data_IF_547269581725
#
_entry.id   IF_547269581725
#
_cell.length_a   1.000
_cell.length_b   1.000
_cell.length_c   1.000
_cell.angle_alpha   90.00
_cell.angle_beta   90.00
_cell.angle_gamma   90.00
#
_symmetry.space_group_name_H-M   'P 1'
#
loop_
_entity.id
_entity.type
_entity.pdbx_description
1 polymer ?
#
# COMPACT_ATOMS: atom_id res chain seq x y z
N UNK A 1 15.63 14.22 -4.04
CA UNK A 1 14.86 14.88 -4.29
C UNK A 1 14.20 15.83 -3.03
N UNK A 2 14.13 16.94 -3.60
CA UNK A 2 13.66 18.67 -2.57
C UNK A 2 11.93 17.46 -1.37
N UNK A 3 12.19 17.91 -0.93
CA UNK A 3 11.22 17.49 0.40
C UNK A 3 11.06 18.78 1.75
N UNK A 4 9.57 19.41 1.08
CA UNK A 4 9.16 20.12 1.88
C UNK A 4 8.35 19.74 2.79
N UNK A 5 9.36 20.46 4.27
CA UNK A 5 7.95 20.61 5.49
C UNK A 5 7.56 21.58 5.33
N UNK A 6 5.83 21.49 5.23
CA UNK A 6 5.07 22.49 5.48
C UNK A 6 5.13 22.64 7.13
N UNK A 7 5.19 23.78 7.54
CA UNK A 7 4.47 24.05 8.83
C UNK A 7 3.10 23.26 9.06
N UNK A 8 3.48 22.06 10.47
CA UNK A 8 2.26 21.77 10.44
C UNK A 8 1.45 22.93 11.44
N UNK A 9 -0.13 23.44 11.09
CA UNK A 9 -1.28 24.09 10.91
C UNK A 9 -1.15 24.18 12.84
N UNK A 10 -1.20 25.08 13.20
CA UNK A 10 -1.22 25.68 14.54
C UNK A 10 -1.94 24.46 15.77
N UNK A 11 -0.77 23.58 16.21
CA UNK A 11 -1.40 22.73 17.05
C UNK A 11 -1.96 23.44 18.39
N UNK A 12 -1.84 24.22 19.08
CA UNK A 12 -1.98 25.23 20.46
C UNK A 12 -3.66 25.64 19.82
N UNK A 13 -4.12 25.52 18.31
CA UNK A 13 -5.33 26.15 18.68
C UNK A 13 -7.05 25.01 19.16
N UNK A 14 -6.64 24.25 19.83
CA UNK A 14 -7.55 23.14 20.14
C UNK A 14 -7.14 22.38 21.60
N UNK A 15 -6.91 22.98 22.87
CA UNK A 15 -6.37 22.20 23.70
C UNK A 15 -5.26 20.89 23.45
N UNK A 16 -3.83 21.32 23.58
CA UNK A 16 -3.25 20.45 23.43
C UNK A 16 -3.03 19.38 24.30
N UNK A 17 -3.23 18.26 24.32
CA UNK A 17 -2.58 16.82 25.16
C UNK A 17 -2.31 16.13 24.17
N UNK A 18 -1.24 15.27 24.39
CA UNK A 18 -0.75 14.01 24.10
C UNK A 18 -1.90 13.14 23.46
N UNK A 19 -3.23 13.63 23.24
CA UNK A 19 -4.40 12.61 22.59
C UNK A 19 -4.92 13.06 21.54
N UNK A 20 -4.23 13.73 20.34
CA UNK A 20 -5.10 14.22 19.27
C UNK A 20 -4.77 14.46 17.69
N UNK A 21 -3.56 13.30 17.70
CA UNK A 21 -2.26 13.16 16.73
C UNK A 21 -3.21 12.73 15.31
N UNK A 22 -4.39 11.68 15.50
CA UNK A 22 -5.12 10.87 14.68
C UNK A 22 -6.09 12.33 13.91
N UNK A 23 -6.69 13.31 14.91
CA UNK A 23 -7.45 14.25 14.72
C UNK A 23 -6.74 15.17 13.26
N UNK A 24 -5.63 15.86 14.07
CA UNK A 24 -4.86 16.39 13.47
C UNK A 24 -3.90 15.82 11.95
N UNK A 25 -3.81 14.64 11.79
CA UNK A 25 -3.52 14.07 10.47
C UNK A 25 -4.66 14.08 10.10
N UNK A 26 -5.81 14.24 10.03
CA UNK A 26 -7.41 13.86 9.46
C UNK A 26 -7.41 15.44 8.66
N UNK A 27 -7.29 16.33 9.50
CA UNK A 27 -7.05 17.73 9.05
C UNK A 27 -6.50 18.00 8.31
N UNK A 28 -5.13 17.51 8.30
CA UNK A 28 -3.97 17.81 7.15
C UNK A 28 -4.20 17.17 6.18
N UNK A 29 -4.65 15.61 6.20
CA UNK A 29 -4.88 15.15 5.13
C UNK A 29 -6.08 15.59 3.90
N UNK A 30 -7.14 15.83 4.96
CA UNK A 30 -8.38 16.53 3.71
C UNK A 30 -8.02 17.58 3.46
N UNK A 31 -7.15 18.79 3.96
CA UNK A 31 -7.02 20.14 3.33
C UNK A 31 -6.11 19.61 2.24
N UNK A 32 -4.86 18.89 2.20
CA UNK A 32 -4.22 18.56 1.17
C UNK A 32 -4.99 17.91 -0.21
N UNK A 33 -5.69 17.27 0.33
CA UNK A 33 -6.57 16.64 -1.14
C UNK A 33 -7.55 17.16 -1.29
N UNK A 34 -8.32 18.62 -0.67
CA UNK A 34 -8.78 19.34 -1.86
C UNK A 34 -8.08 20.21 -2.31
N UNK A 35 -6.89 20.40 -1.59
CA UNK A 35 -5.79 21.91 -2.48
C UNK A 35 -5.13 20.47 -3.86
N UNK A 36 -4.59 20.05 -3.46
CA UNK A 36 -4.30 19.27 -4.69
C UNK A 36 -5.48 18.68 -5.96
N UNK A 37 -6.73 18.06 -5.25
CA UNK A 37 -7.51 17.99 -6.27
C UNK A 37 -8.39 19.73 -7.14
N UNK A 38 -7.47 20.68 -6.41
CA UNK A 38 -7.81 21.83 -7.10
C UNK A 38 -9.39 22.30 -6.70
N UNK A 39 -9.90 21.55 -5.92
CA UNK A 39 -11.49 21.88 -4.80
C UNK A 39 -11.44 23.04 -4.61
N UNK A 40 -9.70 23.49 -4.00
CA UNK A 40 -9.94 24.85 -3.35
C UNK A 40 -8.32 25.59 -3.78
N UNK A 41 -8.38 26.72 -4.01
CA UNK A 41 -7.10 27.52 -4.56
C UNK A 41 -5.75 27.70 -3.67
N UNK A 42 -4.94 28.05 -3.71
CA UNK A 42 -3.70 28.19 -3.29
C UNK A 42 -3.93 29.15 -2.01
N UNK A 43 -4.53 30.26 -2.82
CA UNK A 43 -5.04 31.17 -1.59
C UNK A 43 -5.87 30.92 -0.14
N UNK A 44 -7.21 30.33 -0.58
CA UNK A 44 -7.83 29.30 0.39
C UNK A 44 -6.70 28.24 0.94
N UNK A 45 -6.23 27.56 0.37
CA UNK A 45 -5.17 26.40 1.49
C UNK A 45 -4.36 27.00 2.03
N UNK A 46 -3.97 28.37 1.84
CA UNK A 46 -3.02 29.17 2.60
C UNK A 46 -4.00 29.82 3.93
N UNK A 47 -5.07 30.40 3.53
CA UNK A 47 -6.22 31.24 4.39
C UNK A 47 -6.62 29.97 5.67
N UNK A 48 -6.98 28.84 4.86
CA UNK A 48 -7.72 27.23 6.02
C UNK A 48 -6.55 26.89 6.61
N UNK A 49 -5.22 26.40 6.50
CA UNK A 49 -4.26 26.18 7.32
C UNK A 49 -3.77 26.59 8.14
N UNK A 50 -4.28 27.75 8.76
CA UNK A 50 -4.10 28.36 9.52
C UNK A 50 -6.05 28.90 10.11
N UNK A 51 -6.16 28.50 9.84
CA UNK A 51 -8.02 29.30 10.19
C UNK A 51 -8.29 28.39 12.22
N UNK A 52 -8.75 28.78 12.87
CA UNK A 52 -8.96 28.49 14.09
C UNK A 52 -10.67 27.77 13.84
N UNK A 53 -11.84 28.70 13.02
CA UNK A 53 -12.78 28.24 13.15
C UNK A 53 -13.24 26.66 12.06
N UNK A 54 -12.26 26.90 11.26
CA UNK A 54 -12.06 25.46 10.28
C UNK A 54 -11.58 24.51 11.05
N UNK A 55 -10.78 24.20 12.05
CA UNK A 55 -10.47 23.02 12.66
C UNK A 55 -11.31 22.75 13.63
N UNK A 56 -12.12 23.37 14.37
CA UNK A 56 -12.87 23.55 15.43
C UNK A 56 -13.92 22.96 14.53
N UNK A 57 -14.37 23.09 13.22
CA UNK A 57 -15.25 22.50 12.79
C UNK A 57 -15.01 21.10 12.38
N UNK A 58 -13.71 20.91 11.54
CA UNK A 58 -13.14 19.33 11.76
C UNK A 58 -13.38 18.25 12.87
N UNK A 59 -12.89 19.37 13.56
CA UNK A 59 -13.27 18.60 15.36
C UNK A 59 -14.47 17.89 16.04
N UNK A 60 -14.90 19.49 15.71
CA UNK A 60 -16.83 18.46 15.80
C UNK A 60 -17.42 17.59 14.84
N UNK A 61 -16.52 17.62 14.26
CA UNK A 61 -17.06 16.45 12.86
C UNK A 61 -16.08 15.28 13.39
N UNK A 62 -15.13 15.07 13.66
CA UNK A 62 -14.55 13.71 13.58
C UNK A 62 -13.90 13.11 14.92
N UNK A 63 -14.08 14.21 16.23
CA UNK A 63 -14.15 13.65 17.96
C UNK A 63 -15.14 13.28 18.01
N UNK A 64 -15.77 12.32 19.06
CA UNK A 64 -16.59 11.97 19.61
C UNK A 64 -16.45 12.38 21.01
N UNK A 65 -16.78 13.54 21.46
CA UNK A 65 -16.39 13.37 23.01
C UNK A 65 -17.07 12.33 23.70
N UNK A 66 -16.41 11.09 24.07
CA UNK A 66 -16.65 9.76 25.14
C UNK A 66 -16.54 10.41 26.41
N UNK A 67 -17.50 10.63 27.44
CA UNK A 67 -17.82 11.85 28.46
C UNK A 67 -16.46 11.84 29.97
N UNK A 68 -15.26 10.57 29.52
CA UNK A 68 -13.88 10.88 30.56
C UNK A 68 -12.47 11.14 29.58
N UNK A 69 -12.89 12.16 28.23
CA UNK A 69 -11.65 12.13 27.85
C UNK A 69 -11.27 12.36 26.20
N UNK A 70 -10.71 13.22 25.76
CA UNK A 70 -10.52 13.23 24.25
C UNK A 70 -9.63 12.21 23.69
N UNK A 71 -10.77 11.32 22.94
CA UNK A 71 -10.03 10.11 22.22
C UNK A 71 -9.58 10.58 21.55
N UNK A 72 -8.15 10.05 20.77
CA UNK A 72 -7.66 10.04 19.70
C UNK A 72 -8.66 9.40 18.31
N UNK A 73 -8.41 10.01 17.49
CA UNK A 73 -8.83 9.36 16.22
C UNK A 73 -8.41 7.82 15.83
N UNK A 74 -8.58 6.90 16.30
CA UNK A 74 -7.74 5.85 15.82
C UNK A 74 -7.99 5.15 14.24
N UNK A 75 -7.57 4.34 13.64
CA UNK A 75 -7.08 4.33 12.37
C UNK A 75 -8.87 4.12 11.78
N UNK A 76 -10.13 3.01 12.50
CA UNK A 76 -11.25 2.75 12.17
C UNK A 76 -12.10 4.16 12.27
N UNK A 77 -12.10 5.00 13.36
CA UNK A 77 -12.59 5.93 13.47
C UNK A 77 -12.22 7.12 12.26
N UNK A 78 -10.90 6.99 12.07
CA UNK A 78 -10.21 7.97 10.86
C UNK A 78 -10.69 7.42 9.24
N UNK A 79 -10.83 6.30 9.13
CA UNK A 79 -11.63 5.57 7.71
C UNK A 79 -13.29 6.43 7.79
N UNK A 80 -13.74 5.73 8.91
CA UNK A 80 -15.32 5.94 9.30
C UNK A 80 -15.22 7.67 8.82
N UNK A 81 -14.98 8.48 9.70
CA UNK A 81 -14.92 10.09 9.31
C UNK A 81 -14.68 10.52 8.16
N UNK A 82 -13.81 10.13 7.40
CA UNK A 82 -13.47 9.62 5.82
C UNK A 82 -14.66 9.56 4.66
N UNK A 83 -14.94 8.27 5.08
CA UNK A 83 -16.19 7.79 4.57
C UNK A 83 -17.49 9.02 4.74
N UNK A 84 -17.45 9.74 5.45
CA UNK A 84 -18.90 10.44 6.01
C UNK A 84 -18.62 11.95 5.79
N UNK A 85 -17.09 12.32 5.34
CA UNK A 85 -17.04 13.36 4.72
C UNK A 85 -16.83 13.25 2.96
N UNK A 86 -16.80 11.88 2.00
CA UNK A 86 -17.11 11.69 0.69
C UNK A 86 -18.64 11.47 0.65
N UNK A 87 -19.47 11.15 1.59
CA UNK A 87 -20.98 11.49 1.47
C UNK A 87 -21.28 12.39 1.39
N UNK A 88 -20.70 13.44 2.04
CA UNK A 88 -21.27 14.83 2.19
C UNK A 88 -22.07 15.25 3.36
N UNK A 89 -21.48 14.21 4.91
CA UNK A 89 -21.99 14.16 5.91
C UNK A 89 -21.16 15.50 6.61
N UNK A 90 -20.54 16.02 6.59
CA UNK A 90 -19.58 16.74 6.88
C UNK A 90 -20.12 18.66 6.11
N UNK A 91 -20.47 19.65 7.11
CA UNK A 91 -20.87 20.85 6.32
C UNK A 91 -19.51 21.67 6.68
N UNK A 92 -18.78 22.46 5.69
CA UNK A 92 -17.57 23.18 5.52
C UNK A 92 -17.71 24.49 4.93
N UNK A 93 -19.45 24.40 4.25
CA UNK A 93 -19.85 25.34 3.24
C UNK A 93 -19.49 27.34 3.78
N UNK A 94 -19.54 27.12 5.10
CA UNK A 94 -18.91 28.52 5.48
C UNK A 94 -17.71 29.08 5.68
N UNK A 95 -16.34 27.94 5.22
CA UNK A 95 -15.09 27.79 5.02
C UNK A 95 -15.02 28.12 3.03
N UNK A 96 -16.17 27.80 2.16
CA UNK A 96 -16.32 28.05 0.67
C UNK A 96 -15.50 26.60 0.42
N UNK A 97 -16.15 25.20 0.82
CA UNK A 97 -15.91 23.89 0.68
C UNK A 97 -17.07 23.50 0.54
N UNK A 98 -17.61 23.09 -0.55
CA UNK A 98 -19.24 22.48 -0.90
C UNK A 98 -19.01 20.75 -0.50
N UNK A 99 -20.15 20.06 -0.34
CA UNK A 99 -20.21 18.76 0.12
C UNK A 99 -20.12 18.13 -0.94
N UNK A 100 -20.11 18.82 -2.53
CA UNK A 100 -19.74 18.34 -4.41
C UNK A 100 -18.41 18.13 -4.35
N UNK A 101 -17.94 18.89 -3.62
CA UNK A 101 -16.43 19.14 -3.67
C UNK A 101 -15.69 17.84 -2.77
N UNK A 102 -16.38 17.79 -1.23
CA UNK A 102 -15.90 16.54 -0.80
C UNK A 102 -16.19 15.11 -1.34
N UNK A 103 -17.58 15.02 -1.92
CA UNK A 103 -17.91 13.71 -2.90
C UNK A 103 -16.70 13.57 -4.30
N UNK A 104 -16.40 14.59 -4.18
CA UNK A 104 -14.76 13.93 -5.37
C UNK A 104 -13.23 13.48 -5.28
N UNK A 105 -13.74 13.58 -4.15
CA UNK A 105 -12.56 12.99 -3.37
C UNK A 105 -12.46 11.42 -3.29
N UNK A 106 -11.81 10.79 -4.12
CA UNK A 106 -11.72 9.70 -4.34
C UNK A 106 -11.28 8.88 -3.23
N UNK A 107 -12.08 8.15 -2.43
CA UNK A 107 -11.32 7.22 -0.87
C UNK A 107 -11.20 5.62 -1.48
N UNK A 108 -11.40 5.27 -2.28
CA UNK A 108 -12.12 4.17 -2.55
C UNK A 108 -10.76 3.08 -2.83
N UNK A 109 -10.31 2.43 -1.43
CA UNK A 109 -9.18 1.25 -1.46
C UNK A 109 -9.18 0.82 -2.84
N UNK A 110 -8.94 1.09 -3.92
CA UNK A 110 -8.89 0.87 -4.93
C UNK A 110 -7.67 0.54 -5.94
N UNK A 111 -6.32 1.61 -5.23
CA UNK A 111 -5.60 2.15 -5.42
C UNK A 111 -5.39 3.28 -6.46
N UNK A 112 -6.75 3.67 -6.49
CA UNK A 112 -6.91 5.25 -7.34
C UNK A 112 -7.59 6.05 -6.10
N UNK A 113 -7.64 5.70 -5.20
CA UNK A 113 -7.76 6.95 -4.37
C UNK A 113 -6.42 7.81 -3.88
N UNK A 114 -7.29 9.20 -3.55
CA UNK A 114 -6.12 10.22 -3.00
C UNK A 114 -5.97 9.96 -1.98
N UNK A 115 -5.89 8.66 -1.08
CA UNK A 115 -5.43 8.48 0.29
C UNK A 115 -5.42 7.22 0.80
N UNK A 116 -3.86 6.92 1.11
CA UNK A 116 -3.97 5.76 1.90
C UNK A 116 -3.60 5.63 3.24
N UNK A 117 -4.79 5.18 4.20
CA UNK A 117 -4.53 5.59 5.63
C UNK A 117 -4.37 3.95 6.25
N UNK A 118 -3.07 4.19 7.61
CA UNK A 118 -2.78 3.06 7.58
C UNK A 118 -2.18 2.95 8.84
N UNK A 119 -2.42 1.82 9.73
CA UNK A 119 -1.21 2.11 11.19
C UNK A 119 0.12 1.35 10.54
N UNK A 120 1.55 1.39 10.92
CA UNK A 120 2.55 1.29 10.67
C UNK A 120 3.61 1.34 11.61
N UNK A 121 4.59 0.50 11.75
CA UNK A 121 5.50 -0.20 12.85
C UNK A 121 6.65 0.46 12.32
N UNK A 122 7.00 1.21 12.86
CA UNK A 122 8.71 1.52 12.49
C UNK A 122 9.28 0.78 13.41
N UNK A 123 10.24 -0.31 13.52
CA UNK A 123 11.36 -0.63 13.59
C UNK A 123 12.95 0.29 13.27
N UNK A 124 13.34 0.80 14.66
CA UNK A 124 14.44 1.32 13.65
C UNK A 124 15.29 0.40 13.74
N UNK A 125 16.27 0.05 13.19
CA UNK A 125 17.23 -1.19 12.52
C UNK A 125 16.50 -2.38 11.48
N UNK A 126 15.48 -2.84 11.63
CA UNK A 126 15.05 -4.50 10.97
C UNK A 126 15.45 -3.67 9.50
N UNK A 127 16.37 -4.68 8.84
CA UNK A 127 16.57 -4.83 7.30
C UNK A 127 15.47 -5.74 6.94
N UNK A 128 14.70 -4.68 5.83
CA UNK A 128 13.29 -5.71 4.65
C UNK A 128 12.81 -4.18 4.35
N UNK A 129 12.97 -5.05 2.84
CA UNK A 129 12.59 -4.26 1.95
C UNK A 129 11.01 -3.67 1.54
N UNK A 130 10.56 -2.80 2.02
CA UNK A 130 9.19 -2.01 2.77
C UNK A 130 8.70 -1.43 3.53
N UNK A 131 7.44 -1.37 3.62
CA UNK A 131 6.57 -0.68 4.35
C UNK A 131 6.17 -1.51 5.40
N UNK A 132 7.14 -2.25 6.58
CA UNK A 132 7.03 -2.76 7.35
C UNK A 132 5.82 -2.66 7.96
N UNK A 133 4.55 -3.50 8.26
CA UNK A 133 3.27 -3.05 8.95
C UNK A 133 1.61 -2.50 7.84
N UNK A 134 2.31 -1.74 6.50
CA UNK A 134 1.83 -1.99 5.64
C UNK A 134 1.68 -3.15 4.61
N UNK A 135 2.53 -3.63 4.59
CA UNK A 135 2.17 -4.92 4.11
C UNK A 135 1.46 -6.00 4.56
N UNK A 136 1.14 -6.05 6.02
CA UNK A 136 0.26 -6.90 6.34
C UNK A 136 -1.06 -6.38 6.21
N UNK A 137 -1.27 -5.15 5.55
CA UNK A 137 -3.05 -4.71 5.04
C UNK A 137 -2.65 -4.79 4.02
N UNK A 138 -3.13 -5.78 3.22
CA UNK A 138 -3.52 -5.84 1.94
C UNK A 138 -3.98 -5.27 0.76
N UNK A 139 -5.18 -4.23 1.31
CA UNK A 139 -5.56 -3.43 0.64
C UNK A 139 -4.63 -1.76 0.68
N UNK A 140 -3.80 -1.85 1.44
CA UNK A 140 -2.56 -0.87 1.17
C UNK A 140 -1.70 -1.21 0.55
N UNK A 141 -1.45 -2.00 0.88
CA UNK A 141 -0.58 -3.22 -0.19
C UNK A 141 -0.47 -3.21 -1.80
N UNK A 142 -2.29 -3.47 -2.44
CA UNK A 142 -2.61 -3.43 -3.78
C UNK A 142 -2.71 -2.00 -4.19
N UNK A 143 -3.29 -1.34 -3.29
CA UNK A 143 -3.39 0.18 -3.27
C UNK A 143 -2.12 1.19 -3.97
N UNK A 144 -0.93 0.52 -2.97
CA UNK A 144 0.32 1.65 -3.18
C UNK A 144 0.83 0.80 -4.18
N UNK A 145 1.08 -0.06 -4.65
CA UNK A 145 1.60 -0.59 -6.45
C UNK A 145 0.82 -0.47 -7.53
N UNK A 146 -0.19 0.14 -7.00
CA UNK A 146 -1.20 0.21 -8.44
C UNK A 146 -1.20 2.24 -8.48
N UNK A 147 -0.63 2.44 -6.99
CA UNK A 147 0.09 3.81 -7.51
C UNK A 147 1.30 4.20 -7.87
N UNK A 148 2.41 2.81 -7.61
CA UNK A 148 3.54 2.82 -8.46
C UNK A 148 3.59 2.78 -9.74
N UNK A 149 2.95 2.35 -10.14
CA UNK A 149 2.19 1.91 -11.82
C UNK A 149 1.51 2.91 -12.40
N UNK A 150 1.03 3.96 -11.70
CA UNK A 150 0.47 5.08 -12.41
C UNK A 150 1.12 5.80 -12.99
N UNK A 151 0.78 6.74 -14.19
CA UNK A 151 1.81 7.13 -15.02
C UNK A 151 0.82 8.79 -15.29
N UNK A 152 2.07 9.53 -15.33
CA UNK A 152 1.76 10.89 -15.84
C UNK A 152 1.62 11.56 -14.03
N UNK A 153 0.86 12.69 -14.08
CA UNK A 153 0.31 13.38 -13.13
C UNK A 153 -0.34 12.89 -12.31
N UNK A 154 -0.51 13.02 -10.85
CA UNK A 154 -1.18 12.18 -10.06
C UNK A 154 -0.79 12.83 -8.26
N UNK A 155 -1.72 12.85 -7.13
CA UNK A 155 -1.83 12.89 -6.49
C UNK A 155 -1.78 12.51 -5.55
N UNK A 156 -1.48 12.16 -4.18
CA UNK A 156 -1.77 10.97 -3.11
C UNK A 156 -1.36 11.56 -1.71
N UNK A 157 -2.33 11.26 -0.50
CA UNK A 157 -1.94 11.53 0.94
C UNK A 157 -1.92 10.32 1.12
N UNK A 158 -0.44 10.15 2.03
CA UNK A 158 -0.48 9.02 2.61
C UNK A 158 -0.78 9.39 4.62
N UNK A 159 -1.83 8.74 5.80
CA UNK A 159 -2.21 9.70 6.60
C UNK A 159 -1.83 8.13 7.37
N UNK A 160 -0.75 8.18 8.58
CA UNK A 160 -0.05 7.16 8.97
C UNK A 160 -0.13 7.21 10.13
N UNK A 161 -0.54 6.00 11.07
CA UNK A 161 0.13 5.84 12.47
C UNK A 161 1.42 5.15 12.91
N UNK A 162 1.87 5.61 13.35
CA UNK A 162 3.19 5.33 13.67
C UNK A 162 3.30 4.80 15.46
N UNK A 163 3.63 3.41 15.25
CA UNK A 163 3.78 2.79 16.23
C UNK A 163 2.85 2.28 17.29
N UNK A 164 1.35 2.38 17.02
CA UNK A 164 0.68 3.45 17.69
C UNK A 164 0.73 3.88 18.58
N UNK A 165 1.51 4.90 18.11
CA UNK A 165 1.73 6.08 19.14
C UNK A 165 1.64 7.87 18.67
N UNK A 166 1.51 7.16 17.22
CA UNK A 166 1.60 8.86 16.78
C UNK A 166 1.41 8.68 15.38
N UNK A 167 0.76 10.21 14.68
CA UNK A 167 0.21 10.21 13.23
C UNK A 167 1.12 11.10 12.91
N UNK A 168 1.05 10.99 11.41
CA UNK A 168 2.14 11.76 10.15
C UNK A 168 0.77 11.78 8.79
N UNK A 169 0.79 13.08 8.43
CA UNK A 169 1.00 12.87 6.98
C UNK A 169 1.92 13.00 5.95
N UNK A 170 1.71 12.01 4.83
CA UNK A 170 3.31 12.28 3.52
C UNK A 170 2.12 12.44 2.43
N UNK A 171 2.26 14.02 1.72
CA UNK A 171 1.83 14.18 0.85
C UNK A 171 2.30 14.62 -0.55
N UNK A 172 2.35 13.62 -1.33
CA UNK A 172 2.93 13.31 -2.90
C UNK A 172 2.20 13.84 -3.84
N UNK A 173 2.89 14.40 -5.10
CA UNK A 173 2.68 15.35 -5.99
C UNK A 173 3.51 14.40 -7.32
N UNK A 174 2.99 14.07 -8.25
CA UNK A 174 3.99 13.27 -9.15
C UNK A 174 3.67 14.21 -10.31
N UNK A 175 4.64 14.71 -11.14
CA UNK A 175 4.34 15.30 -12.43
C UNK A 175 4.11 14.80 -13.46
N UNK A 176 3.79 15.29 -14.88
CA UNK A 176 3.70 14.46 -16.24
C UNK A 176 4.65 13.88 -16.84
N UNK A 177 6.45 13.88 -16.16
CA UNK A 177 7.10 13.16 -16.36
C UNK A 177 7.55 11.94 -15.54
N UNK A 178 6.88 11.99 -14.26
CA UNK A 178 7.07 10.76 -13.13
C UNK A 178 7.71 11.49 -12.26
N UNK A 179 8.30 12.70 -11.95
CA UNK A 179 8.78 13.10 -10.86
C UNK A 179 8.03 13.45 -9.67
N UNK A 180 8.30 13.03 -8.60
CA UNK A 180 7.70 12.64 -7.21
C UNK A 180 8.17 14.15 -6.67
N UNK A 181 7.40 14.84 -5.88
CA UNK A 181 7.65 16.06 -4.63
C UNK A 181 6.85 15.75 -3.64
N UNK A 182 7.46 15.65 -2.15
CA UNK A 182 6.85 15.17 -1.18
C UNK A 182 6.70 16.67 -0.09
N UNK A 183 5.61 16.90 0.85
CA UNK A 183 4.98 17.82 1.52
C UNK A 183 4.87 16.34 2.97
N UNK A 184 5.42 17.07 3.83
CA UNK A 184 5.32 16.43 5.41
C UNK A 184 4.95 17.24 6.22
N UNK A 185 3.55 16.43 7.08
CA UNK A 185 3.77 17.41 8.41
C UNK A 185 3.29 16.19 9.64
N UNK A 186 3.83 16.57 10.30
CA UNK A 186 4.17 16.12 11.40
C UNK A 186 3.00 16.34 12.77
N UNK A 187 1.97 14.92 12.53
CA UNK A 187 0.98 15.67 14.13
C UNK A 187 1.30 16.08 15.52
N UNK A 188 2.61 16.48 15.51
CA UNK A 188 3.43 16.20 17.00
C UNK A 188 4.56 17.72 16.55
N UNK A 189 4.03 18.62 16.66
CA UNK A 189 4.66 20.17 16.94
C UNK A 189 6.04 20.18 15.78
N UNK A 190 5.22 19.82 14.61
CA UNK A 190 6.18 19.60 13.22
C UNK A 190 7.69 18.99 13.15
N UNK A 191 7.31 17.70 13.97
CA UNK A 191 9.23 17.31 13.88
C UNK A 191 9.25 16.75 12.13
N UNK A 192 10.44 16.79 12.24
CA UNK A 192 10.91 16.30 10.78
C UNK A 192 11.67 14.51 11.37
N UNK A 193 11.33 14.22 12.63
CA UNK A 193 12.07 12.85 12.98
C UNK A 193 11.73 11.63 12.23
N UNK A 194 10.53 11.45 11.90
CA UNK A 194 9.87 10.45 10.78
C UNK A 194 10.04 10.74 9.50
N UNK A 195 10.32 11.82 9.03
CA UNK A 195 9.85 12.27 7.65
C UNK A 195 10.37 11.69 6.70
N UNK A 196 12.08 11.23 6.69
CA UNK A 196 13.19 10.63 6.04
C UNK A 196 12.92 9.42 5.59
N UNK A 197 12.44 8.67 6.90
CA UNK A 197 12.21 7.42 6.92
C UNK A 197 11.01 6.84 6.23
N UNK A 198 9.79 7.60 6.98
CA UNK A 198 8.64 7.53 5.94
C UNK A 198 7.98 7.37 4.45
N UNK A 199 9.05 8.79 4.08
CA UNK A 199 9.27 8.62 2.66
C UNK A 199 9.81 7.86 2.19
N UNK A 200 10.78 7.85 2.88
CA UNK A 200 12.66 6.64 2.19
C UNK A 200 11.25 5.26 1.87
N UNK A 201 10.31 4.87 2.50
CA UNK A 201 9.93 3.78 2.81
C UNK A 201 8.68 3.47 1.81
N UNK A 202 8.33 4.56 1.92
CA UNK A 202 7.06 4.77 0.34
C UNK A 202 7.83 4.72 -0.54
N UNK A 203 8.89 5.54 -1.02
CA UNK A 203 9.66 5.59 -2.29
C UNK A 203 9.96 4.33 -3.05
N UNK A 204 10.63 3.69 -1.52
CA UNK A 204 11.04 2.26 -1.41
C UNK A 204 10.34 0.96 -2.32
N UNK A 205 9.00 1.44 -2.26
CA UNK A 205 7.96 0.50 -2.84
C UNK A 205 7.52 1.51 -4.18
N UNK A 206 7.01 2.27 -4.25
CA UNK A 206 6.92 3.31 -5.85
C UNK A 206 8.34 3.55 -6.90
N UNK A 207 9.58 3.06 -6.55
CA UNK A 207 10.33 2.95 -7.39
C UNK A 207 10.53 1.55 -7.57
N UNK A 208 9.94 0.42 -7.38
CA UNK A 208 10.04 -1.01 -7.72
C UNK A 208 9.45 -1.19 -9.07
N UNK A 209 10.35 -2.00 -9.64
CA UNK A 209 10.34 -2.19 -11.14
C UNK A 209 8.97 -3.33 -10.85
N UNK A 210 8.46 -3.54 -12.21
CA UNK A 210 7.31 -4.79 -12.13
C UNK A 210 7.27 -6.21 -11.22
N UNK A 211 8.56 -5.86 -11.97
CA UNK A 211 9.16 -7.50 -11.07
C UNK A 211 8.96 -7.87 -9.42
N UNK A 212 9.88 -6.12 -8.86
CA UNK A 212 9.70 -6.12 -7.63
C UNK A 212 8.80 -5.82 -7.15
N UNK A 213 7.57 -5.51 -7.53
CA UNK A 213 6.61 -4.81 -6.97
C UNK A 213 5.77 -6.23 -7.17
N UNK A 214 6.14 -7.30 -7.87
CA UNK A 214 5.09 -9.01 -7.94
C UNK A 214 5.43 -9.29 -6.64
N UNK A 215 6.96 -9.54 -6.47
CA UNK A 215 7.63 -10.10 -5.58
C UNK A 215 7.07 -9.47 -4.04
N UNK A 216 7.24 -8.13 -3.94
CA UNK A 216 6.29 -7.36 -2.92
C UNK A 216 4.64 -7.53 -2.41
N UNK A 217 4.05 -7.70 -3.45
CA UNK A 217 2.61 -8.56 -3.05
C UNK A 217 2.35 -9.83 -2.59
N UNK A 218 3.84 -10.88 -3.28
CA UNK A 218 3.25 -12.02 -2.65
C UNK A 218 3.90 -11.88 -1.50
N UNK A 219 4.82 -11.16 -0.94
CA UNK A 219 5.28 -10.88 0.35
C UNK A 219 4.40 -10.45 1.06
N UNK A 220 3.59 -8.97 0.88
CA UNK A 220 2.45 -8.81 1.50
C UNK A 220 1.30 -10.19 1.92
N UNK A 221 0.57 -10.63 0.94
CA UNK A 221 0.14 -11.72 0.83
C UNK A 221 0.17 -12.75 1.82
N UNK A 222 1.71 -13.23 1.82
CA UNK A 222 2.31 -14.24 3.01
C UNK A 222 1.90 -13.80 3.93
N UNK A 223 2.59 -12.38 4.54
CA UNK A 223 2.55 -11.69 5.92
C UNK A 223 1.98 -11.44 6.57
N UNK A 224 0.47 -11.27 5.71
CA UNK A 224 -0.74 -10.96 6.45
C UNK A 224 -1.45 -12.36 6.80
N UNK A 225 -0.81 -13.74 6.56
CA UNK A 225 -1.35 -15.16 6.82
C UNK A 225 -1.91 -15.20 8.19
N UNK A 226 -1.11 -14.44 9.23
CA UNK A 226 -0.80 -15.31 11.09
C UNK A 226 -2.29 -15.98 11.31
N UNK A 227 -3.58 -14.92 11.21
CA UNK A 227 -4.26 -15.27 11.48
C UNK A 227 -5.34 -16.28 10.62
N UNK A 228 -5.18 -16.02 9.46
CA UNK A 228 -6.15 -17.11 8.47
C UNK A 228 -4.91 -18.47 8.33
N UNK A 229 -3.85 -18.56 8.19
CA UNK A 229 -3.61 -19.70 8.73
C UNK A 229 -4.21 -20.86 9.40
N UNK A 230 -5.12 -20.57 10.58
CA UNK A 230 -5.95 -21.38 11.69
C UNK A 230 -6.75 -21.65 10.92
N UNK A 231 -7.17 -20.96 9.49
CA UNK A 231 -8.65 -21.68 9.03
C UNK A 231 -7.74 -22.28 7.94
N UNK A 232 -6.99 -21.86 6.66
CA UNK A 232 -6.23 -22.91 6.18
C UNK A 232 -5.59 -24.10 6.44
N UNK A 233 -5.21 -24.62 7.77
CA UNK A 233 -4.84 -25.51 8.38
C UNK A 233 -5.55 -26.68 8.83
N UNK A 234 -6.99 -26.11 8.59
CA UNK A 234 -8.18 -27.11 8.86
C UNK A 234 -9.24 -27.84 8.25
N UNK A 235 -8.62 -27.23 6.89
CA UNK A 235 -8.74 -28.14 5.17
C UNK A 235 -7.75 -28.35 4.19
N UNK A 236 -7.83 -29.48 3.93
CA UNK A 236 -7.20 -29.98 2.79
C UNK A 236 -7.13 -29.06 1.45
N UNK A 237 -6.00 -29.17 1.34
CA UNK A 237 -6.03 -27.77 0.04
C UNK A 237 -5.92 -28.94 -0.88
N UNK A 238 -6.28 -30.29 -1.07
CA UNK A 238 -6.41 -30.86 -2.74
C UNK A 238 -8.15 -30.79 -2.56
N UNK A 239 -8.88 -31.16 -1.60
CA UNK A 239 -10.43 -30.89 -1.63
C UNK A 239 -10.93 -29.93 -1.17
N UNK A 240 -10.55 -29.26 -0.03
CA UNK A 240 -11.15 -28.31 0.68
C UNK A 240 -12.23 -28.25 1.53
N UNK A 241 -12.54 -29.85 1.67
CA UNK A 241 -12.70 -30.14 2.66
C UNK A 241 -12.13 -30.45 4.36
N UNK A 242 -12.69 -30.62 5.74
CA UNK A 242 -11.94 -31.00 6.84
C UNK A 242 -10.74 -32.47 6.81
N UNK A 243 -10.02 -32.54 7.28
CA UNK A 243 -9.10 -33.84 7.54
C UNK A 243 -10.37 -34.78 7.85
N UNK A 244 -9.94 -35.87 7.59
CA UNK A 244 -10.86 -37.41 8.03
C UNK A 244 -10.72 -37.39 9.37
N UNK A 245 -11.77 -36.92 10.27
CA UNK A 245 -12.22 -37.31 11.69
C UNK A 245 -12.07 -36.12 12.43
N UNK A 246 -11.73 -35.17 11.52
CA UNK A 246 -11.66 -33.38 12.36
C UNK A 246 -12.98 -32.46 11.34
N UNK A 247 -14.04 -32.74 11.51
CA UNK A 247 -15.14 -32.33 10.10
C UNK A 247 -15.56 -31.26 11.82
N UNK A 248 -16.43 -32.12 13.01
CA UNK A 248 -16.63 -31.13 13.81
C UNK A 248 -15.68 -29.90 14.86
N UNK A 249 -14.20 -30.65 14.48
CA UNK A 249 -13.52 -29.46 14.98
C UNK A 249 -13.42 -28.44 14.19
N UNK A 250 -13.14 -28.48 13.03
CA UNK A 250 -12.90 -27.51 11.85
C UNK A 250 -14.45 -26.80 11.80
N UNK A 251 -15.78 -27.36 11.99
CA UNK A 251 -16.60 -26.66 12.48
C UNK A 251 -17.06 -25.95 13.06
N UNK A 252 -15.95 -26.74 14.38
CA UNK A 252 -16.06 -25.72 15.51
C UNK A 252 -15.38 -24.01 15.52
N UNK A 253 -14.12 -24.68 14.92
CA UNK A 253 -13.19 -23.83 14.76
C UNK A 253 -13.62 -22.58 13.83
N UNK A 254 -13.96 -22.85 12.70
CA UNK A 254 -14.70 -22.12 11.57
C UNK A 254 -15.59 -20.81 12.31
N UNK A 255 -16.85 -21.57 13.14
CA UNK A 255 -17.70 -20.72 14.08
C UNK A 255 -17.59 -19.88 15.01
N UNK A 256 -15.93 -20.38 15.54
CA UNK A 256 -15.73 -19.73 17.10
C UNK A 256 -14.81 -18.16 16.17
N UNK A 257 -14.47 -18.32 14.87
CA UNK A 257 -13.79 -17.12 14.38
C UNK A 257 -15.10 -16.32 13.84
N UNK A 258 -15.20 -15.05 14.15
CA UNK A 258 -16.58 -14.50 13.77
C UNK A 258 -15.57 -13.26 12.81
N UNK A 259 -15.20 -12.96 12.92
CA UNK A 259 -13.94 -12.25 11.56
C UNK A 259 -13.76 -13.34 10.43
N UNK A 260 -14.01 -14.12 9.83
CA UNK A 260 -13.96 -15.20 9.05
C UNK A 260 -14.13 -14.60 8.03
N UNK A 261 -15.67 -14.37 8.07
CA UNK A 261 -16.04 -13.52 6.39
C UNK A 261 -15.31 -12.10 5.95
N UNK A 262 -14.99 -11.89 7.09
CA UNK A 262 -13.98 -9.85 6.67
C UNK A 262 -12.76 -10.79 5.97
N UNK A 263 -12.13 -11.62 7.24
CA UNK A 263 -10.54 -12.16 5.95
C UNK A 263 -10.61 -12.35 5.21
N UNK A 264 -12.09 -13.13 4.48
CA UNK A 264 -11.80 -13.84 3.15
C UNK A 264 -12.27 -12.57 2.10
N UNK A 265 -13.03 -11.48 2.80
CA UNK A 265 -13.32 -10.89 1.81
C UNK A 265 -11.99 -9.70 1.74
N UNK A 266 -11.66 -9.21 2.49
CA UNK A 266 -10.18 -8.56 2.31
C UNK A 266 -8.91 -8.97 1.41
N UNK A 267 -9.15 -10.41 1.65
CA UNK A 267 -8.24 -11.22 0.59
C UNK A 267 -8.77 -11.32 -0.73
N UNK A 268 -10.03 -11.44 -1.17
CA UNK A 268 -10.54 -11.41 -2.05
C UNK A 268 -10.33 -10.33 -2.62
N UNK A 269 -10.83 -8.90 -1.92
CA UNK A 269 -10.14 -7.79 -2.64
C UNK A 269 -9.00 -7.50 -2.71
N UNK A 270 -7.96 -8.03 -2.54
CA UNK A 270 -6.92 -7.61 -2.28
C UNK A 270 -6.53 -8.39 -3.88
N UNK A 271 -7.02 -9.97 -4.08
CA UNK A 271 -6.84 -10.80 -5.58
C UNK A 271 -7.30 -9.66 -6.69
N UNK A 272 -8.42 -9.43 -6.31
CA UNK A 272 -9.27 -8.48 -7.26
C UNK A 272 -8.38 -7.43 -8.35
N UNK A 273 -7.90 -6.68 -7.05
CA UNK A 273 -7.39 -5.25 -7.36
C UNK A 273 -5.40 -5.68 -7.39
N UNK A 274 -5.22 -6.91 -7.42
CA UNK A 274 -3.54 -7.16 -8.12
C UNK A 274 -3.70 -7.80 -9.50
N UNK A 275 -5.53 -8.16 -9.45
CA UNK A 275 -5.49 -9.08 -11.00
C UNK A 275 -5.15 -10.15 -10.72
N UNK A 276 -4.88 -11.41 -9.76
CA UNK A 276 -4.51 -12.42 -8.99
C UNK A 276 -5.88 -13.29 -9.89
N UNK A 277 -7.19 -12.55 -9.76
CA UNK A 277 -8.23 -13.65 -9.70
C UNK A 277 -8.19 -13.99 -12.10
N UNK A 278 -7.74 -12.90 -12.43
CA UNK A 278 -7.70 -12.97 -14.23
C UNK A 278 -6.06 -13.42 -14.63
N UNK A 279 -4.96 -13.47 -13.97
CA UNK A 279 -3.86 -13.58 -14.76
C UNK A 279 -3.09 -14.00 -13.58
N UNK A 280 -2.78 -15.50 -13.51
CA UNK A 280 -1.83 -16.23 -12.30
C UNK A 280 -0.78 -17.07 -12.88
N UNK A 281 0.13 -16.32 -12.08
CA UNK A 281 1.37 -17.39 -12.01
C UNK A 281 0.64 -18.26 -11.26
N UNK A 282 1.55 -19.85 -11.08
CA UNK A 282 1.52 -20.86 -10.54
C UNK A 282 1.27 -21.18 -9.21
N UNK A 283 2.24 -19.60 -8.45
CA UNK A 283 2.01 -19.47 -7.05
C UNK A 283 0.80 -19.00 -6.78
N UNK A 284 0.39 -18.18 -7.71
CA UNK A 284 -0.81 -16.77 -7.66
C UNK A 284 -2.17 -17.68 -7.45
N UNK A 285 -2.26 -18.99 -8.44
CA UNK A 285 -2.97 -19.65 -8.49
C UNK A 285 -3.02 -20.44 -7.06
N UNK A 286 -2.07 -20.54 -6.25
CA UNK A 286 -2.29 -21.90 -5.71
C UNK A 286 -3.12 -20.95 -4.50
N UNK A 287 -2.41 -19.59 -4.32
CA UNK A 287 -3.57 -18.63 -3.37
C UNK A 287 -4.44 -18.62 -3.15
N UNK A 288 -5.27 -18.37 -4.38
CA UNK A 288 -6.66 -18.71 -4.82
C UNK A 288 -7.07 -19.62 -4.67
N UNK A 289 -6.91 -20.84 -5.27
CA UNK A 289 -7.66 -21.89 -4.50
C UNK A 289 -7.92 -22.29 -3.34
N UNK A 290 -6.64 -21.76 -2.15
CA UNK A 290 -6.84 -22.09 -0.89
C UNK A 290 -8.02 -21.18 -0.16
N UNK A 291 -8.05 -19.43 -0.97
CA UNK A 291 -9.11 -18.86 -0.71
C UNK A 291 -10.38 -19.34 -0.90
N UNK A 292 -10.49 -19.69 -2.50
CA UNK A 292 -11.83 -20.76 -2.75
C UNK A 292 -12.14 -21.88 -1.75
N UNK A 293 -11.17 -22.86 -1.20
CA UNK A 293 -11.65 -23.81 -0.59
C UNK A 293 -12.16 -23.35 0.78
N UNK A 294 -11.40 -22.19 1.60
CA UNK A 294 -12.31 -21.71 3.04
C UNK A 294 -13.14 -20.91 2.34
N UNK A 295 -13.26 -20.15 1.70
CA UNK A 295 -14.76 -19.79 1.00
C UNK A 295 -15.72 -20.70 0.97
N UNK A 296 -15.87 -21.42 0.66
CA UNK A 296 -16.21 -22.55 0.01
C UNK A 296 -17.20 -22.93 1.25
N UNK A 297 -16.24 -23.64 2.49
CA UNK A 297 -16.49 -24.64 3.34
C UNK A 297 -17.08 -23.91 4.50
N UNK A 298 -17.12 -21.95 4.52
CA UNK A 298 -17.95 -21.19 4.94
C UNK A 298 -19.55 -20.97 4.81
N UNK A 299 -19.51 -21.13 3.35
CA UNK A 299 -20.73 -20.77 2.91
C UNK A 299 -21.37 -22.31 2.84
N UNK A 300 -20.66 -23.14 2.92
CA UNK A 300 -21.24 -24.09 2.69
C UNK A 300 -21.82 -24.81 3.95
N UNK A 301 -21.55 -24.31 5.23
CA UNK A 301 -21.56 -24.75 6.73
C UNK A 301 -22.26 -23.74 7.82
N UNK A 302 -22.36 -22.46 6.67
CA UNK A 302 -22.97 -20.72 7.05
C UNK A 302 -24.50 -21.66 7.50
N UNK A 303 -25.08 -21.06 8.92
CA UNK A 303 -26.58 -21.55 8.93
C UNK A 303 -27.28 -20.19 9.28
N UNK A 304 -26.06 -19.05 9.32
CA UNK A 304 -26.57 -16.90 9.03
C UNK A 304 -26.85 -16.37 7.24
N UNK A 305 -28.28 -15.76 6.78
CA UNK A 305 -28.04 -15.94 5.54
C UNK A 305 -27.35 -14.27 5.55
N UNK A 306 -26.66 -13.03 6.36
CA UNK A 306 -25.75 -12.68 5.90
C UNK A 306 -23.92 -13.13 5.78
N UNK A 307 -23.89 -14.39 6.42
CA UNK A 307 -22.78 -14.61 5.85
C UNK A 307 -22.59 -15.25 4.61
N UNK A 308 -24.28 -16.15 4.32
CA UNK A 308 -24.15 -16.77 3.06
C UNK A 308 -24.59 -15.45 2.04
N UNK A 309 -24.97 -14.25 2.03
CA UNK A 309 -25.22 -13.14 1.36
C UNK A 309 -23.79 -12.95 0.67
N UNK A 310 -22.90 -12.55 1.94
CA UNK A 310 -21.69 -12.01 1.88
C UNK A 310 -20.64 -13.16 1.18
N UNK A 311 -20.67 -14.25 1.29
CA UNK A 311 -19.83 -15.18 0.92
C UNK A 311 -20.18 -15.96 -0.74
N UNK A 312 -21.37 -16.13 -0.85
CA UNK A 312 -21.70 -16.05 -2.04
C UNK A 312 -20.90 -15.92 -3.45
N UNK A 313 -21.11 -14.37 -3.62
CA UNK A 313 -20.89 -13.63 -4.61
C UNK A 313 -19.12 -14.06 -5.10
N UNK A 314 -18.72 -14.05 -3.19
CA UNK A 314 -17.05 -14.28 -3.84
C UNK A 314 -16.67 -15.66 -4.13
N UNK A 315 -17.57 -16.48 -2.92
CA UNK A 315 -17.15 -17.88 -4.08
C UNK A 315 -17.63 -18.11 -5.46
N UNK A 316 -18.38 -17.50 -6.20
CA UNK A 316 -18.68 -17.59 -7.60
C UNK A 316 -17.24 -17.15 -8.13
N UNK A 317 -16.98 -16.00 -7.85
CA UNK A 317 -16.27 -15.49 -8.49
C UNK A 317 -14.43 -15.91 -8.76
N UNK A 318 -14.15 -16.67 -7.21
CA UNK A 318 -13.35 -17.64 -6.62
C UNK A 318 -13.12 -19.26 -7.57
N UNK A 319 -14.35 -19.62 -7.36
CA UNK A 319 -14.32 -20.81 -8.63
C UNK A 319 -14.47 -19.91 -10.42
N UNK A 320 -14.45 -19.55 -10.41
CA UNK A 320 -14.77 -18.81 -12.04
C UNK A 320 -12.80 -19.08 -12.37
N UNK A 321 -12.58 -18.07 -11.84
CA UNK A 321 -11.02 -18.27 -11.48
C UNK A 321 -10.17 -18.97 -11.41
N UNK A 322 -10.26 -20.20 -10.62
CA UNK A 322 -9.81 -21.81 -10.65
C UNK A 322 -9.80 -22.37 -11.70
N UNK A 323 -11.58 -22.54 -11.82
CA UNK A 323 -11.68 -23.30 -13.49
C UNK A 323 -11.63 -22.65 -14.96
N UNK A 324 -10.74 -21.70 -14.80
CA UNK A 324 -10.21 -20.84 -16.07
C UNK A 324 -11.70 -20.79 -16.58
N UNK A 325 -12.97 -20.44 -15.83
CA UNK A 325 -14.01 -20.09 -16.61
C UNK A 325 -13.72 -18.11 -17.00
N UNK A 326 -13.10 -17.80 -16.40
CA UNK A 326 -13.22 -15.98 -16.63
C UNK A 326 -12.68 -15.77 -17.91
N UNK A 327 -13.91 -15.94 -18.74
CA UNK A 327 -13.64 -15.54 -20.33
C UNK A 327 -13.82 -13.88 -19.92
N UNK A 328 -13.09 -13.13 -20.96
CA UNK A 328 -13.14 -11.40 -20.95
C UNK A 328 -14.63 -11.08 -20.91
N UNK A 329 -15.04 -10.47 -19.96
CA UNK A 329 -15.79 -9.90 -19.53
C UNK A 329 -15.36 -8.24 -19.74
N UNK A 330 -14.71 -7.55 -21.27
CA UNK A 330 -14.50 -6.34 -21.25
C UNK A 330 -15.32 -5.25 -20.35
N UNK A 331 -14.09 -4.70 -19.95
CA UNK A 331 -14.57 -3.56 -19.03
C UNK A 331 -14.67 -2.81 -20.40
N UNK A 332 -15.66 -2.05 -20.53
CA UNK A 332 -16.02 -0.52 -21.43
C UNK A 332 -15.49 0.74 -20.72
N UNK A 333 -14.05 0.58 -20.19
CA UNK A 333 -13.87 2.00 -20.68
C UNK A 333 -14.08 2.50 -21.90
N UNK A 334 -14.90 3.66 -21.88
CA UNK A 334 -15.30 4.73 -22.44
C UNK A 334 -13.64 5.39 -22.98
N UNK A 335 -13.43 5.13 -24.15
CA UNK A 335 -11.70 5.69 -24.54
C UNK A 335 -12.57 7.93 -24.47
N UNK A 336 -11.42 7.96 -23.62
CA UNK A 336 -11.21 8.92 -23.56
C UNK A 336 -10.39 9.68 -25.02
N UNK A 337 -11.05 10.68 -25.85
CA UNK A 337 -10.65 11.12 -27.06
C UNK A 337 -9.17 11.51 -26.60
N UNK A 338 -8.25 10.82 -27.64
CA UNK A 338 -7.12 11.56 -27.35
C UNK A 338 -6.96 11.74 -28.81
N UNK A 339 -6.47 13.18 -29.37
CA UNK A 339 -5.97 13.95 -30.52
C UNK A 339 -5.07 13.05 -31.54
N UNK A 340 -4.82 12.17 -32.38
CA UNK A 340 -3.97 11.50 -33.27
C UNK A 340 -2.58 12.20 -33.48
N UNK A 341 -1.44 12.36 -32.83
CA UNK A 341 -0.31 12.77 -33.63
C UNK A 341 0.78 11.11 -34.06
N UNK A 342 1.50 11.18 -35.11
CA UNK A 342 1.53 9.45 -35.75
C UNK A 342 2.58 9.05 -35.16
N UNK A 343 2.76 7.98 -35.17
CA UNK A 343 3.94 6.90 -34.58
C UNK A 343 4.79 6.94 -35.66
N UNK A 344 6.37 7.03 -35.28
CA UNK A 344 7.66 6.77 -35.51
C UNK A 344 7.52 5.63 -35.34
N UNK A 345 7.90 4.23 -36.43
CA UNK A 345 8.59 3.63 -35.97
C UNK A 345 9.96 3.27 -35.86
N UNK A 346 10.68 2.85 -34.57
CA UNK A 346 11.78 2.77 -34.62
C UNK A 346 12.06 1.21 -33.31
N UNK A 347 12.61 0.42 -34.43
CA UNK A 347 13.51 -0.94 -34.30
C UNK A 347 14.80 -0.67 -33.96
N UNK A 348 15.32 -0.97 -33.14
CA UNK A 348 16.62 -0.91 -32.85
C UNK A 348 17.18 -2.35 -33.14
N UNK A 349 18.00 -2.46 -33.98
CA UNK A 349 18.46 -3.91 -33.85
C UNK A 349 19.88 -3.98 -33.00
N UNK A 350 20.07 -4.85 -31.53
CA UNK A 350 20.98 -4.99 -31.01
C UNK A 350 22.82 -5.07 -31.64
N UNK A 351 23.63 -4.02 -31.47
CA UNK A 351 24.76 -4.05 -32.48
C UNK A 351 25.86 -5.24 -31.91
N UNK A 352 26.05 -6.30 -32.56
CA UNK A 352 26.87 -7.45 -31.86
C UNK A 352 28.22 -7.10 -31.92
N UNK A 353 28.79 -6.10 -32.77
CA UNK A 353 29.83 -5.74 -32.98
C UNK A 353 30.40 -4.47 -31.80
N UNK A 354 29.61 -4.26 -30.87
CA UNK A 354 29.68 -2.99 -30.09
C UNK A 354 29.82 -4.31 -28.29
N UNK A 355 29.14 -5.28 -28.52
CA UNK A 355 29.09 -6.15 -27.26
C UNK A 355 30.15 -7.25 -27.56
N UNK A 356 30.96 -7.36 -28.42
CA UNK A 356 31.84 -8.32 -28.82
C UNK A 356 33.38 -6.88 -28.38
N UNK A 357 33.31 -6.02 -28.42
CA UNK A 357 34.17 -4.88 -28.49
C UNK A 357 34.03 -4.68 -26.59
N UNK A 358 33.21 -4.75 -26.28
CA UNK A 358 33.09 -4.26 -24.57
C UNK A 358 33.72 -5.70 -23.56
N UNK A 359 33.02 -6.78 -24.40
CA UNK A 359 33.72 -7.99 -23.51
C UNK A 359 35.14 -8.13 -23.90
N UNK A 360 36.12 -7.80 -25.19
CA UNK A 360 37.53 -8.05 -24.98
C UNK A 360 38.02 -6.57 -24.14
N UNK A 361 37.53 -5.85 -23.93
CA UNK A 361 37.87 -4.50 -23.26
C UNK A 361 37.99 -5.27 -21.64
N UNK A 362 36.53 -5.87 -21.17
CA UNK A 362 36.08 -6.28 -19.92
C UNK A 362 37.59 -7.40 -19.70
N UNK A 363 38.14 -8.28 -20.87
CA UNK A 363 39.02 -9.30 -20.91
C UNK A 363 40.55 -8.48 -20.48
N UNK A 364 40.75 -7.57 -21.25
CA UNK A 364 42.16 -6.69 -21.50
C UNK A 364 42.50 -6.17 -19.89
N UNK A 365 41.30 -5.14 -19.17
CA UNK A 365 41.21 -4.93 -17.87
C UNK A 365 41.65 -5.66 -16.64
N UNK A 366 40.97 -7.06 -16.81
CA UNK A 366 41.59 -7.89 -15.80
C UNK A 366 42.93 -8.59 -15.76
N UNK A 367 43.13 -8.82 -17.12
CA UNK A 367 44.61 -9.04 -17.37
C UNK A 367 45.81 -8.38 -17.36
N UNK A 368 45.49 -6.82 -17.66
CA UNK A 368 46.46 -6.03 -17.53
C UNK A 368 46.89 -5.13 -17.10
N UNK A 369 45.82 -5.37 -15.94
CA UNK A 369 45.37 -4.00 -15.10
C UNK A 369 45.13 -2.75 -15.39
N UNK A 370 44.48 -2.24 -16.42
CA UNK A 370 43.86 -1.27 -16.72
C UNK A 370 42.48 -0.65 -16.42
N UNK A 371 42.01 0.58 -16.88
CA UNK A 371 41.06 0.88 -15.69
C UNK A 371 39.67 0.34 -16.20
N UNK A 372 39.27 0.17 -15.62
CA UNK A 372 37.79 -0.95 -15.87
C UNK A 372 36.32 0.45 -16.59
N UNK A 373 36.04 -0.37 -17.30
CA UNK A 373 35.19 0.78 -18.10
C UNK A 373 33.81 0.79 -17.08
N UNK A 374 33.62 2.15 -17.02
CA UNK A 374 32.67 2.52 -16.22
C UNK A 374 31.33 2.43 -16.15
N UNK A 375 30.64 2.05 -17.67
CA UNK A 375 29.48 1.94 -18.25
C UNK A 375 29.41 0.88 -18.53
N UNK A 376 28.31 -0.28 -19.09
CA UNK A 376 28.19 -1.40 -19.62
C UNK A 376 27.43 -2.68 -18.74
N UNK A 377 26.42 -3.60 -19.64
CA UNK A 377 26.19 -4.56 -18.79
C UNK A 377 26.88 -5.15 -17.95
N UNK A 378 28.64 -5.74 -18.34
CA UNK A 378 29.61 -6.86 -17.80
C UNK A 378 29.97 -5.90 -16.49
N UNK A 379 30.05 -4.54 -16.30
CA UNK A 379 30.28 -3.64 -15.09
C UNK A 379 28.80 -3.84 -13.90
N UNK A 380 28.23 -4.00 -14.42
CA UNK A 380 26.73 -4.23 -13.30
C UNK A 380 26.98 -5.34 -13.09
N UNK A 381 27.47 -6.63 -14.25
CA UNK A 381 27.28 -8.16 -13.61
C UNK A 381 28.87 -8.23 -12.80
N UNK A 382 29.96 -7.53 -12.69
CA UNK A 382 30.83 -7.67 -11.76
C UNK A 382 30.70 -6.98 -10.12
N UNK A 383 29.75 -6.09 -10.57
CA UNK A 383 29.32 -5.66 -8.98
C UNK A 383 28.53 -6.19 -8.48
N UNK A 384 27.49 -6.66 -9.26
CA UNK A 384 26.54 -7.68 -8.82
C UNK A 384 27.25 -8.80 -8.19
N UNK A 385 28.36 -9.53 -8.08
CA UNK A 385 28.86 -10.31 -7.90
C UNK A 385 29.41 -10.57 -6.64
N UNK A 386 30.39 -9.18 -6.83
CA UNK A 386 31.01 -8.30 -5.80
C UNK A 386 29.86 -8.22 -4.35
N UNK A 387 28.61 -7.86 -4.83
CA UNK A 387 28.03 -7.72 -3.33
C UNK A 387 27.54 -9.07 -3.13
N UNK A 388 27.17 -9.69 -4.12
CA UNK A 388 26.87 -11.73 -3.67
C UNK A 388 27.66 -11.97 -2.67
N UNK A 389 29.45 -11.99 -3.07
CA UNK A 389 30.43 -12.17 -2.24
C UNK A 389 30.59 -11.89 -0.64
N UNK A 390 30.31 -9.99 -0.79
CA UNK A 390 30.51 -9.53 0.68
C UNK A 390 29.16 -9.74 1.44
N UNK A 391 28.03 -10.19 0.63
CA UNK A 391 26.91 -10.67 1.66
C UNK A 391 27.30 -12.10 1.92
N UNK A 392 27.78 -13.02 1.19
CA UNK A 392 28.10 -14.53 1.97
C UNK A 392 29.25 -14.18 2.90
N UNK A 393 30.17 -13.22 3.00
CA UNK A 393 31.29 -13.29 3.88
C UNK A 393 30.15 -12.63 5.59
N UNK A 394 29.85 -11.48 4.82
CA UNK A 394 28.86 -11.38 6.40
C UNK A 394 28.42 -12.32 7.31
N UNK A 395 27.13 -13.05 6.60
CA UNK A 395 26.86 -14.62 6.62
C UNK A 395 27.75 -15.61 7.59
N UNK A 396 28.71 -15.79 6.85
CA UNK A 396 29.98 -16.25 7.53
C UNK A 396 30.34 -16.12 8.55
N UNK A 397 30.71 -14.87 8.87
CA UNK A 397 31.00 -14.19 10.16
C UNK A 397 30.17 -14.10 11.11
N UNK A 398 28.65 -13.98 10.45
CA UNK A 398 27.76 -13.64 11.56
C UNK A 398 27.47 -15.27 12.30
N UNK A 399 27.73 -16.44 11.26
CA UNK A 399 27.22 -17.67 12.20
C UNK A 399 28.64 -17.90 12.64
N UNK A 400 29.87 -17.81 12.17
CA UNK A 400 31.39 -18.03 13.37
C UNK A 400 31.16 -17.28 14.71
N UNK A 401 30.53 -16.41 14.78
CA UNK A 401 30.49 -15.37 15.81
C UNK A 401 29.56 -16.17 16.63
N UNK A 402 28.22 -16.88 16.35
CA UNK A 402 27.10 -17.37 16.98
C UNK A 402 27.47 -18.68 17.66
N UNK A 403 28.42 -19.17 16.56
CA UNK A 403 28.90 -20.57 17.12
C UNK A 403 30.01 -20.01 17.89
N UNK A 404 30.93 -19.45 18.67
CA UNK A 404 31.62 -19.33 19.09
C UNK A 404 33.42 -18.91 18.71
N UNK A 405 33.06 -19.50 17.29
CA UNK A 405 34.77 -19.57 16.94
C UNK A 405 35.17 -18.43 16.95
N UNK A 406 34.59 -17.42 16.40
CA UNK A 406 35.35 -16.10 16.32
C UNK A 406 34.66 -15.26 17.28
N UNK A 407 35.48 -14.44 18.30
CA UNK A 407 35.00 -13.61 19.52
C UNK A 407 34.07 -12.27 19.04
#
# INVERSE_FOLDING_TARGET
MPTTQLQVIDQNLCSGGSESCGYHTFKNALLVMLHTKGLISDKQFSDLRNNKAFFEAVLAQTVHTHGHGASDVTLPVFLTRLSQAHKGDFDFSRFGIRNTDLAQLNITPDGTQNITAANYVLYPGAPGHGLGGMEEDLLVAASTVKLAKTKGATNHVFALGLNNEHWVTAAMTQDATGQRSWTFMDSWRNQTRYKDTVVHKIEAVLTKTDAELKDYLLEAYTNSNNNFNQLLSLLNPETGEPFVGEEDDALARFNGQPQKVDWVANRFQFMQHTGWLTAQTPEEKAHVVNLYNVAHYILTTANDPDTIQKMQPICEQLRKSRDGELHEEVAQDQPAQVIAAPAKDVSHPIDEDALKKQQEAAINAVTHSEPKPTEGFVARFVNAIRTIWEGIKSAAEYVARSVGIVR
#
